data_IF_576802126908
#
_entry.id   IF_576802126908
#
_cell.length_a   1.000
_cell.length_b   1.000
_cell.length_c   1.000
_cell.angle_alpha   90.00
_cell.angle_beta   90.00
_cell.angle_gamma   90.00
#
_symmetry.space_group_name_H-M   'P 1'
#
loop_
_entity.id
_entity.type
_entity.pdbx_description
1 polymer ?
#
# COMPACT_ATOMS: atom_id res chain seq x y z
N UNK A 1 -11.68 15.38 -17.28
CA UNK A 1 -10.85 14.51 -17.06
C UNK A 1 -9.61 15.09 -17.36
N UNK A 2 -8.30 14.82 -16.65
CA UNK A 2 -7.25 15.42 -17.13
C UNK A 2 -6.72 15.32 -18.47
N UNK A 3 -6.56 13.49 -18.31
CA UNK A 3 -6.20 12.86 -19.78
C UNK A 3 -5.00 12.58 -19.77
N UNK A 4 -4.25 12.94 -18.74
CA UNK A 4 -2.71 12.25 -18.27
C UNK A 4 -2.26 11.78 -16.80
N UNK A 5 -1.18 11.44 -16.72
CA UNK A 5 -0.76 10.95 -15.27
C UNK A 5 -0.90 11.96 -14.45
N UNK A 6 -0.76 12.07 -12.96
CA UNK A 6 -1.24 13.02 -12.28
C UNK A 6 -0.63 12.62 -10.67
N UNK A 7 -0.33 13.75 -9.69
CA UNK A 7 0.50 13.28 -8.26
C UNK A 7 -0.66 12.99 -7.61
N UNK A 8 -1.03 12.15 -6.63
CA UNK A 8 -1.80 11.90 -5.78
C UNK A 8 -1.40 12.23 -4.57
N UNK A 9 -2.36 12.74 -4.08
CA UNK A 9 -2.03 12.94 -2.73
C UNK A 9 -3.39 12.37 -1.62
N UNK A 10 -3.01 11.73 -0.48
CA UNK A 10 -3.51 11.06 0.69
C UNK A 10 -3.19 10.97 1.94
N UNK A 11 -4.16 11.70 2.75
CA UNK A 11 -4.53 11.98 4.08
C UNK A 11 -4.80 10.65 4.46
N UNK A 12 -4.16 9.93 6.07
CA UNK A 12 -4.86 9.28 6.80
C UNK A 12 -4.81 7.94 6.01
N UNK A 13 -5.67 7.98 6.03
CA UNK A 13 -6.53 6.27 5.26
C UNK A 13 -6.62 6.37 3.76
N UNK A 14 -6.57 7.89 3.34
CA UNK A 14 -6.35 8.22 1.87
C UNK A 14 -5.07 8.01 1.66
N UNK A 15 -3.76 7.83 2.12
CA UNK A 15 -2.54 7.50 2.16
C UNK A 15 -2.49 6.23 1.76
N UNK A 16 -3.42 4.85 2.22
CA UNK A 16 -3.65 3.30 2.10
C UNK A 16 -4.01 3.73 0.07
N UNK A 17 -5.28 4.07 0.08
CA UNK A 17 -5.81 4.42 -1.24
C UNK A 17 -4.89 4.75 -1.98
N UNK A 18 -4.09 5.65 -1.93
CA UNK A 18 -3.35 6.44 -2.82
C UNK A 18 -2.01 5.59 -3.06
N UNK A 19 -1.36 5.24 -2.48
CA UNK A 19 -0.36 3.87 -2.69
C UNK A 19 -0.96 2.55 -3.37
N UNK A 20 -1.92 2.46 -2.53
CA UNK A 20 -2.93 1.04 -3.61
C UNK A 20 -3.83 1.63 -4.85
N UNK A 21 -3.66 3.28 -5.42
CA UNK A 21 -4.11 3.08 -6.54
C UNK A 21 -2.60 3.34 -7.54
N UNK A 22 -1.42 3.83 -6.92
CA UNK A 22 -0.37 4.24 -7.54
C UNK A 22 0.82 2.24 -8.27
N UNK A 23 0.23 1.40 -7.24
CA UNK A 23 0.96 0.35 -7.24
C UNK A 23 -0.40 -0.53 -8.42
N UNK A 24 -1.39 -0.25 -8.48
CA UNK A 24 -2.79 -0.98 -9.46
C UNK A 24 -2.62 -0.68 -10.59
N UNK A 25 -1.91 1.04 -10.68
CA UNK A 25 -2.30 1.38 -12.10
C UNK A 25 -1.08 2.60 -12.16
N UNK A 26 -0.04 2.34 -11.91
CA UNK A 26 1.54 2.87 -12.11
C UNK A 26 1.02 4.09 -13.62
N UNK A 27 0.45 3.76 -14.48
CA UNK A 27 0.52 4.36 -15.91
C UNK A 27 -0.48 5.68 -15.64
N UNK A 28 -1.19 5.50 -14.73
CA UNK A 28 -2.07 6.93 -14.06
C UNK A 28 -1.83 7.66 -13.04
N UNK A 29 -0.39 7.32 -12.56
CA UNK A 29 -0.10 8.06 -11.40
C UNK A 29 1.14 8.42 -11.10
N UNK A 30 1.75 9.71 -11.64
CA UNK A 30 3.05 10.40 -11.46
C UNK A 30 3.85 10.02 -10.25
N UNK A 31 3.64 10.03 -9.20
CA UNK A 31 3.86 9.83 -7.23
C UNK A 31 3.07 10.72 -6.96
N UNK A 32 3.55 9.81 -5.83
CA UNK A 32 2.51 9.66 -4.19
C UNK A 32 3.35 10.49 -3.20
N UNK A 33 2.03 11.63 -2.59
CA UNK A 33 2.09 12.57 -1.55
C UNK A 33 1.07 11.97 -0.27
N UNK A 34 2.08 11.79 1.05
CA UNK A 34 1.80 10.90 2.08
C UNK A 34 1.42 11.93 3.21
N UNK A 35 0.16 12.73 3.62
CA UNK A 35 0.38 13.15 4.34
C UNK A 35 -0.42 12.51 5.48
N UNK A 36 -0.05 12.57 6.73
CA UNK A 36 -0.66 11.74 8.21
C UNK A 36 -1.06 10.34 7.85
N UNK A 37 -0.15 9.94 6.82
CA UNK A 37 -0.67 8.92 6.12
C UNK A 37 -0.69 7.65 7.76
N UNK A 38 -1.52 6.49 7.70
CA UNK A 38 -1.33 5.62 8.69
C UNK A 38 -0.63 4.53 7.82
N UNK A 39 0.64 4.21 8.54
CA UNK A 39 1.41 3.10 7.92
C UNK A 39 0.88 1.88 8.19
N UNK A 40 0.37 1.41 6.99
CA UNK A 40 -0.40 -0.07 7.25
C UNK A 40 0.75 -0.90 7.20
N UNK A 41 1.72 -0.44 6.71
CA UNK A 41 3.13 -1.29 6.69
C UNK A 41 3.95 -1.72 7.87
N UNK A 42 3.88 -0.15 9.01
CA UNK A 42 4.36 -0.71 9.97
C UNK A 42 3.47 -1.53 11.21
N UNK A 43 2.99 -1.63 10.94
CA UNK A 43 1.82 -2.87 11.85
C UNK A 43 2.89 -4.54 11.44
N UNK A 44 3.70 -4.46 10.50
CA UNK A 44 4.30 -5.57 9.86
C UNK A 44 5.53 -5.73 10.18
N UNK A 45 5.64 -7.14 11.24
CA UNK A 45 7.40 -7.18 11.82
C UNK A 45 8.69 -6.80 11.04
N UNK A 46 9.14 -5.94 11.44
CA UNK A 46 10.53 -5.30 10.79
C UNK A 46 11.52 -6.56 10.38
N UNK A 47 11.98 -6.36 9.34
CA UNK A 47 12.47 -8.00 8.65
C UNK A 47 14.57 -7.61 9.66
N UNK A 48 14.47 -6.14 9.66
CA UNK A 48 16.00 -6.14 10.16
C UNK A 48 15.99 -6.55 11.96
N UNK A 49 14.88 -6.01 12.65
CA UNK A 49 14.72 -6.57 14.26
C UNK A 49 13.81 -7.67 14.56
N UNK A 50 13.24 -8.51 13.64
CA UNK A 50 12.50 -9.71 13.33
C UNK A 50 12.57 -10.41 12.17
N UNK A 51 13.88 -10.86 12.00
CA UNK A 51 13.58 -11.58 10.56
C UNK A 51 13.14 -12.83 10.95
N UNK A 52 13.48 -13.80 11.42
CA UNK A 52 12.37 -15.25 11.41
C UNK A 52 10.47 -14.50 11.76
N UNK A 53 10.21 -13.75 12.12
CA UNK A 53 8.69 -13.14 12.09
C UNK A 53 8.44 -12.53 10.69
N UNK A 54 9.30 -11.34 10.09
CA UNK A 54 8.93 -11.00 8.89
C UNK A 54 8.80 -12.11 7.99
N UNK A 55 9.84 -12.76 7.84
CA UNK A 55 9.25 -14.22 7.32
C UNK A 55 8.07 -14.74 6.92
N UNK A 56 7.12 -14.89 8.09
CA UNK A 56 5.48 -15.52 7.80
C UNK A 56 4.86 -14.67 7.03
N UNK A 57 5.21 -13.36 7.15
CA UNK A 57 4.20 -12.62 6.70
C UNK A 57 5.07 -11.72 4.91
N UNK A 58 5.36 -12.80 3.85
CA UNK A 58 6.47 -12.42 2.84
C UNK A 58 6.46 -11.26 2.53
N UNK A 59 5.07 -10.89 2.46
CA UNK A 59 4.10 -9.88 1.45
C UNK A 59 4.38 -8.26 2.03
N UNK A 60 5.71 -8.66 3.19
CA UNK A 60 6.09 -7.18 3.73
C UNK A 60 5.79 -5.85 3.48
N UNK A 61 4.41 -5.53 3.35
CA UNK A 61 3.38 -4.16 3.11
C UNK A 61 3.49 -3.71 1.88
N UNK A 62 3.93 -4.10 1.09
CA UNK A 62 4.54 -4.21 -0.44
C UNK A 62 2.83 -3.60 -1.56
N UNK A 63 2.83 -3.37 -2.55
CA UNK A 63 1.45 -2.86 -3.13
C UNK A 63 1.60 -3.44 -4.68
N UNK A 64 0.62 -3.67 -4.80
CA UNK A 64 -1.03 -4.63 -4.21
C UNK A 64 -0.72 -5.50 -3.44
N UNK A 65 -2.02 -5.64 -2.37
CA UNK A 65 -2.24 -6.79 -1.90
C UNK A 65 -1.87 -8.40 -2.67
N UNK A 66 -1.39 -8.75 -1.78
CA UNK A 66 -1.63 -10.25 -2.53
C UNK A 66 -3.04 -10.83 -2.73
N UNK A 67 -3.25 -11.47 -3.88
CA UNK A 67 -4.73 -11.53 -4.22
C UNK A 67 -5.81 -12.63 -2.94
N UNK A 68 -4.58 -13.65 -2.21
CA UNK A 68 -5.62 -14.18 -1.31
C UNK A 68 -5.72 -13.13 -0.40
N UNK A 69 -5.09 -12.59 0.16
CA UNK A 69 -5.23 -11.43 1.20
C UNK A 69 -6.31 -10.15 0.96
N UNK A 70 -6.36 -10.04 -0.52
CA UNK A 70 -7.86 -9.51 -1.06
C UNK A 70 -8.92 -10.52 -0.88
N UNK A 71 -9.08 -10.99 -1.45
CA UNK A 71 -10.25 -12.03 -0.98
C UNK A 71 -10.69 -12.25 0.04
N UNK A 72 -9.96 -12.25 1.34
CA UNK A 72 -9.98 -12.20 2.80
C UNK A 72 -11.06 -10.76 3.14
N UNK A 73 -10.10 -9.77 2.89
CA UNK A 73 -11.07 -8.46 3.13
C UNK A 73 -12.05 -7.95 2.37
N UNK A 74 -12.20 -8.49 1.37
CA UNK A 74 -13.75 -8.74 0.38
C UNK A 74 -14.55 -9.17 1.19
N UNK A 75 -14.31 -10.86 1.40
CA UNK A 75 -15.16 -11.67 2.48
C UNK A 75 -15.61 -11.32 3.77
N UNK A 76 -14.98 -9.77 4.27
CA UNK A 76 -15.19 -9.81 5.72
C UNK A 76 -16.02 -8.50 5.66
#
# INVERSE_FOLDING_TARGET
VIGQPVYVVGNSLGGFVAVYLAASNPELVKGVTLLNATPFWGLLPNPVTSPKLARLFPWAGTFPLPQNLKKFLEFV
#
